data_IF_632311507486
#
_entry.id   IF_632311507486
#
_cell.length_a   1.000
_cell.length_b   1.000
_cell.length_c   1.000
_cell.angle_alpha   90.00
_cell.angle_beta   90.00
_cell.angle_gamma   90.00
#
_symmetry.space_group_name_H-M   'P 1'
#
loop_
_entity.id
_entity.type
_entity.pdbx_description
1 polymer ?
#
# COMPACT_ATOMS: atom_id res chain seq x y z
N UNK A 1 1.67 9.70 -11.50
CA UNK A 1 1.97 9.29 -10.24
C UNK A 1 0.08 9.01 -9.37
N UNK A 2 0.47 8.47 -8.46
CA UNK A 2 -0.87 8.41 -7.41
C UNK A 2 -0.27 8.73 -5.66
N UNK A 3 -1.01 9.26 -5.79
CA UNK A 3 -0.69 9.36 -3.86
C UNK A 3 -1.96 8.45 -2.66
N UNK A 4 -1.27 7.45 -2.23
CA UNK A 4 -2.53 7.00 -1.66
C UNK A 4 -3.66 7.78 -0.60
N UNK A 5 -3.28 9.16 -0.18
CA UNK A 5 -4.70 9.39 0.15
C UNK A 5 -5.82 9.70 -1.03
N UNK A 6 -5.10 9.33 -2.09
CA UNK A 6 -6.13 9.78 -3.45
C UNK A 6 -7.13 8.27 -3.51
N UNK A 7 -6.71 7.35 -3.08
CA UNK A 7 -7.24 6.25 -3.68
C UNK A 7 -8.05 5.79 -1.98
N UNK A 8 -7.25 6.36 -1.06
CA UNK A 8 -7.64 5.49 0.68
C UNK A 8 -9.60 5.64 0.28
N UNK A 9 -10.24 4.49 1.00
CA UNK A 9 -11.51 4.53 1.50
C UNK A 9 -12.13 4.13 -0.20
N UNK A 10 -11.75 4.80 -1.28
CA UNK A 10 -12.70 4.65 -2.36
C UNK A 10 -12.86 2.93 -2.68
N UNK A 11 -13.77 3.07 -3.05
CA UNK A 11 -14.53 1.09 -3.41
C UNK A 11 -13.72 0.57 -4.21
N UNK A 12 -13.79 -0.72 -3.82
CA UNK A 12 -13.35 -1.73 -4.62
C UNK A 12 -14.33 -2.34 -6.05
N UNK A 13 -14.64 -2.23 -6.72
CA UNK A 13 -15.17 -3.23 -7.49
C UNK A 13 -15.11 -4.15 -8.34
N UNK A 14 -16.29 -5.34 -8.41
CA UNK A 14 -16.43 -6.44 -8.71
C UNK A 14 -16.89 -6.08 -10.47
N UNK A 15 -16.03 -5.95 -12.23
CA UNK A 15 -16.55 -5.67 -12.84
C UNK A 15 -17.68 -6.47 -13.84
N UNK A 16 -17.32 -7.72 -13.20
CA UNK A 16 -18.56 -8.91 -13.74
C UNK A 16 -19.82 -8.07 -13.06
N UNK A 17 -20.05 -8.03 -11.56
CA UNK A 17 -21.19 -7.82 -11.10
C UNK A 17 -21.47 -5.81 -11.32
N UNK A 18 -20.44 -5.06 -11.14
CA UNK A 18 -20.82 -3.84 -11.11
C UNK A 18 -21.03 -3.54 -9.47
N UNK A 19 -20.53 -4.43 -8.73
CA UNK A 19 -21.13 -4.61 -7.43
C UNK A 19 -19.59 -3.45 -6.70
N UNK A 20 -19.49 -3.01 -5.01
CA UNK A 20 -18.72 -3.03 -4.69
C UNK A 20 -18.60 -4.05 -3.58
N UNK A 21 -17.43 -4.51 -4.11
CA UNK A 21 -17.03 -5.82 -2.86
C UNK A 21 -16.02 -5.13 -1.43
N UNK A 22 -15.46 -4.15 -1.31
CA UNK A 22 -14.87 -3.51 -0.32
C UNK A 22 -14.51 -2.34 -0.57
N UNK A 23 -13.37 -2.20 0.24
CA UNK A 23 -13.03 -0.37 0.87
C UNK A 23 -11.15 -0.47 0.40
N UNK A 24 -10.68 0.67 0.18
CA UNK A 24 -9.44 0.32 0.25
C UNK A 24 -8.85 1.12 1.40
N UNK A 25 -7.75 0.22 2.35
CA UNK A 25 -7.65 0.48 3.62
C UNK A 25 -6.41 1.21 3.61
N UNK A 26 -4.94 0.21 3.00
CA UNK A 26 -3.53 0.56 3.53
C UNK A 26 -3.19 -0.22 1.77
N UNK A 27 -2.20 0.66 1.47
CA UNK A 27 -1.05 -0.02 1.10
C UNK A 27 -0.18 -1.49 1.34
N UNK A 28 0.31 -2.31 0.87
CA UNK A 28 1.04 -3.23 0.96
C UNK A 28 2.25 -2.94 0.23
N UNK A 29 3.38 -2.76 0.90
CA UNK A 29 5.30 -2.15 0.20
C UNK A 29 6.21 -3.36 0.92
N UNK A 30 6.78 -3.94 -0.61
CA UNK A 30 7.77 -4.06 -0.33
C UNK A 30 9.37 -3.64 -0.22
N UNK A 31 9.25 -3.51 1.44
CA UNK A 31 10.77 -2.53 1.01
C UNK A 31 11.60 -3.27 -0.19
N UNK A 32 12.26 -4.38 0.12
CA UNK A 32 13.36 -4.93 -0.83
C UNK A 32 13.07 -4.86 -2.36
N UNK A 33 11.66 -4.51 -3.10
CA UNK A 33 12.07 -4.25 -4.04
C UNK A 33 11.22 -2.59 -4.20
N UNK A 34 11.02 -2.10 -3.41
CA UNK A 34 10.54 -1.49 -2.90
C UNK A 34 9.12 -0.30 -4.16
N UNK A 35 8.41 -1.23 -4.16
CA UNK A 35 6.78 -1.62 -4.68
C UNK A 35 5.92 -1.74 -3.91
N UNK A 36 4.95 -0.85 -3.64
CA UNK A 36 3.61 -1.61 -3.28
C UNK A 36 3.23 -2.97 -4.45
N UNK A 37 2.70 -3.89 -3.15
CA UNK A 37 2.50 -4.87 -3.94
C UNK A 37 1.16 -5.35 -4.11
N UNK A 38 0.48 -4.93 -2.96
CA UNK A 38 -0.90 -5.19 -3.45
C UNK A 38 -1.56 -3.90 -2.40
N UNK A 39 -2.77 -4.05 -1.74
CA UNK A 39 -3.50 -3.10 -0.84
C UNK A 39 -4.64 -4.07 0.27
N UNK A 40 -4.67 -4.06 1.41
CA UNK A 40 -5.44 -4.51 2.27
C UNK A 40 -6.77 -3.78 1.99
N UNK A 41 -7.66 -4.14 2.40
CA UNK A 41 -9.27 -4.02 1.91
C UNK A 41 -10.04 -4.02 2.87
N UNK A 42 -11.04 -2.90 3.59
CA UNK A 42 -11.59 -3.17 4.59
C UNK A 42 -13.35 -3.79 4.04
N UNK A 43 -13.95 -4.40 5.16
CA UNK A 43 -15.35 -4.65 4.52
C UNK A 43 -15.41 -5.51 3.64
N UNK A 44 -14.59 -6.16 3.01
CA UNK A 44 -14.39 -7.32 1.61
C UNK A 44 -15.43 -8.58 2.12
N UNK A 45 -16.12 -8.20 0.49
CA UNK A 45 -16.96 -9.55 0.67
C UNK A 45 -16.72 -10.85 -0.45
N UNK A 46 -15.04 -10.69 -0.50
CA UNK A 46 -14.98 -11.85 -0.86
C UNK A 46 -13.70 -12.83 0.22
N UNK A 47 -13.33 -13.94 -0.18
CA UNK A 47 -12.83 -14.97 0.52
C UNK A 47 -11.67 -14.43 1.61
N UNK A 48 -10.91 -13.58 1.50
CA UNK A 48 -10.02 -12.50 1.88
C UNK A 48 -10.22 -11.32 2.28
N UNK A 49 -9.36 -10.13 2.48
CA UNK A 49 -8.87 -8.86 2.58
C UNK A 49 -8.27 -8.37 2.14
N UNK A 50 -7.30 -9.08 0.93
CA UNK A 50 -5.93 -8.59 0.54
C UNK A 50 -6.23 -8.48 -1.16
N UNK A 51 -5.33 -7.36 -1.88
CA UNK A 51 -5.42 -7.27 -3.37
C UNK A 51 -4.36 -8.00 -3.31
N UNK A 52 -3.45 -8.28 -4.36
CA UNK A 52 -2.36 -8.85 -5.12
C UNK A 52 -2.45 -7.34 -5.81
N UNK A 53 -1.04 -6.96 -6.21
CA UNK A 53 -1.07 -5.81 -7.56
C UNK A 53 -1.83 -6.93 -8.76
N UNK A 54 -1.03 -7.47 -8.81
CA UNK A 54 -1.59 -8.00 -10.13
C UNK A 54 -3.13 -9.23 -10.08
N UNK A 55 -3.89 -8.77 -9.23
CA UNK A 55 -4.84 -8.80 -9.15
C UNK A 55 -5.86 -8.42 -9.50
N UNK A 56 -5.07 -6.20 -9.57
CA UNK A 56 -6.16 -5.50 -10.16
C UNK A 56 -6.38 -5.32 -11.63
N UNK A 57 -7.37 -4.99 -12.10
CA UNK A 57 -7.71 -4.54 -13.56
C UNK A 57 -8.28 -3.81 -13.43
N UNK A 58 -7.77 -2.33 -12.25
CA UNK A 58 -7.63 -1.21 -12.85
C UNK A 58 -7.95 -0.47 -11.33
N UNK A 59 -6.39 0.87 -11.45
CA UNK A 59 -6.43 1.60 -10.81
C UNK A 59 -6.61 2.84 -11.27
N UNK A 60 -8.12 3.36 -10.44
CA UNK A 60 -8.66 4.50 -11.23
C UNK A 60 -8.91 5.65 -9.78
N UNK A 61 -8.98 6.54 -10.10
CA UNK A 61 -9.35 7.82 -9.00
C UNK A 61 -10.53 7.85 -8.52
N UNK A 62 -11.52 6.92 -8.80
CA UNK A 62 -12.85 6.68 -8.50
C UNK A 62 -13.00 5.35 -8.11
N UNK A 63 -12.30 4.33 -8.01
CA UNK A 63 -12.14 3.39 -7.77
C UNK A 63 -10.74 2.33 -8.04
N UNK A 64 -10.93 1.44 -7.44
CA UNK A 64 -9.96 -0.34 -7.82
C UNK A 64 -11.10 -0.93 -8.56
N UNK A 65 -10.98 -1.77 -9.15
CA UNK A 65 -11.62 -2.33 -10.18
C UNK A 65 -11.13 -4.06 -10.03
N UNK A 66 -11.47 -5.25 -9.95
CA UNK A 66 -11.07 -6.55 -9.77
C UNK A 66 -12.33 -7.43 -10.87
N UNK A 67 -11.67 -7.89 -11.35
CA UNK A 67 -12.13 -8.50 -12.42
C UNK A 67 -13.51 -10.19 -11.70
N UNK A 68 -13.31 -10.30 -10.04
CA UNK A 68 -14.12 -10.85 -9.26
C UNK A 68 -13.76 -10.75 -8.13
N UNK A 69 -14.60 -10.99 -7.18
CA UNK A 69 -14.62 -10.66 -5.62
C UNK A 69 -13.41 -12.00 -5.31
N UNK A 70 -12.89 -12.99 -6.04
CA UNK A 70 -12.35 -13.74 -5.47
C UNK A 70 -10.69 -13.09 -5.82
N UNK A 71 -10.81 -12.25 -5.87
CA UNK A 71 -9.54 -11.67 -6.01
C UNK A 71 -9.17 -10.87 -4.40
N UNK A 72 -9.59 -11.28 -3.50
CA UNK A 72 -9.98 -10.46 -2.64
C UNK A 72 -9.92 -11.74 -1.66
N UNK A 73 -8.20 -11.89 -1.02
CA UNK A 73 -7.79 -13.29 -1.05
C UNK A 73 -7.14 -13.08 0.60
N UNK A 74 -6.77 -14.54 1.28
CA UNK A 74 -5.73 -13.73 2.02
C UNK A 74 -4.27 -13.94 1.88
N UNK A 75 -3.59 -13.06 2.35
CA UNK A 75 -2.35 -12.82 1.84
C UNK A 75 -1.58 -14.43 1.71
N UNK A 76 -0.69 -13.85 0.94
CA UNK A 76 0.62 -15.22 0.64
C UNK A 76 1.37 -15.17 2.10
N UNK A 77 2.02 -16.13 2.86
CA UNK A 77 2.21 -16.56 4.18
C UNK A 77 3.20 -15.22 4.34
N UNK A 78 4.55 -15.43 3.48
CA UNK A 78 5.69 -14.62 3.59
C UNK A 78 5.07 -13.00 4.03
N UNK A 79 4.05 -12.53 3.31
CA UNK A 79 2.97 -11.12 3.71
C UNK A 79 2.42 -10.97 4.63
N UNK A 80 2.11 -11.83 5.84
CA UNK A 80 1.14 -11.91 6.93
C UNK A 80 1.60 -10.68 7.48
N UNK A 81 2.43 -10.35 7.85
CA UNK A 81 2.54 -9.40 9.23
C UNK A 81 2.69 -7.87 8.38
N UNK A 82 3.17 -7.79 7.08
CA UNK A 82 2.72 -6.75 5.89
C UNK A 82 1.27 -6.21 6.42
N UNK A 83 0.32 -7.73 5.77
CA UNK A 83 -0.65 -7.25 5.55
C UNK A 83 -1.82 -7.23 6.83
N UNK A 84 -1.18 -7.46 8.15
CA UNK A 84 -2.04 -7.77 9.10
C UNK A 84 -1.73 -6.24 9.73
N UNK A 85 -1.66 -4.84 9.13
CA UNK A 85 -1.34 -3.60 9.56
C UNK A 85 -0.57 -3.21 10.27
N UNK A 86 0.49 -4.77 11.07
CA UNK A 86 1.85 -3.94 11.64
C UNK A 86 2.65 -3.75 11.27
N UNK A 87 3.03 -3.51 10.05
CA UNK A 87 3.87 -2.84 8.93
C UNK A 87 3.60 -2.02 8.12
N UNK A 88 2.47 -1.09 8.79
CA UNK A 88 1.62 0.19 7.99
C UNK A 88 2.52 1.24 7.79
N UNK A 89 3.02 1.93 6.84
CA UNK A 89 3.95 2.75 6.24
C UNK A 89 3.46 4.20 6.68
N UNK A 90 1.80 3.95 6.64
CA UNK A 90 1.24 5.43 7.05
C UNK A 90 1.30 5.59 8.23
N UNK A 91 1.54 6.75 9.21
CA UNK A 91 1.94 7.11 10.91
C UNK A 91 3.28 6.79 11.26
N UNK A 92 3.81 5.74 10.26
CA UNK A 92 5.53 5.26 10.88
C UNK A 92 6.28 5.85 10.65
N UNK A 93 7.08 6.34 11.96
CA UNK A 93 8.44 7.06 12.00
C UNK A 93 9.43 6.57 11.15
N UNK A 94 10.38 7.65 10.40
CA UNK A 94 11.18 7.43 9.59
C UNK A 94 12.74 7.36 10.11
N UNK A 95 13.19 6.75 9.97
CA UNK A 95 15.00 6.59 10.54
C UNK A 95 15.88 6.38 9.52
N UNK A 96 16.75 7.41 9.36
CA UNK A 96 17.67 7.02 8.56
C UNK A 96 18.80 5.33 9.13
N UNK A 97 19.64 4.83 8.45
CA UNK A 97 20.33 4.11 8.79
C UNK A 97 21.40 4.17 9.29
N UNK A 98 21.43 5.62 9.81
CA UNK A 98 22.58 6.17 10.95
C UNK A 98 21.95 6.65 12.18
N UNK A 99 20.23 6.31 12.54
CA UNK A 99 19.76 6.44 13.49
C UNK A 99 18.65 7.96 13.72
N UNK A 100 18.98 8.75 12.80
CA UNK A 100 18.45 9.82 12.67
C UNK A 100 16.90 9.81 12.33
N UNK A 101 16.42 10.40 13.61
CA UNK A 101 14.65 10.71 12.53
C UNK A 101 14.23 11.91 11.40
N UNK A 102 13.46 11.37 10.62
CA UNK A 102 13.29 12.39 9.66
C UNK A 102 11.54 13.23 9.91
N UNK A 103 10.87 12.45 10.35
CA UNK A 103 9.43 12.25 10.76
C UNK A 103 8.90 11.29 10.75
N UNK A 104 7.17 11.20 10.56
CA UNK A 104 5.99 10.55 10.54
C UNK A 104 6.05 10.85 8.83
N UNK A 105 5.58 9.48 8.60
CA UNK A 105 4.80 9.11 6.91
C UNK A 105 3.77 9.65 6.82
N UNK A 106 3.38 10.74 6.10
CA UNK A 106 1.96 11.26 5.91
C UNK A 106 1.17 10.65 4.64
N UNK A 107 2.23 10.48 3.59
CA UNK A 107 1.34 9.69 2.77
C UNK A 107 2.44 8.88 1.30
N UNK A 108 2.50 8.20 0.85
CA UNK A 108 2.84 7.51 -0.30
C UNK A 108 2.39 8.07 -1.64
N UNK A 109 3.57 8.11 -2.41
CA UNK A 109 3.37 8.58 -3.82
C UNK A 109 3.86 7.08 -4.41
N UNK A 110 2.89 6.51 -5.67
CA UNK A 110 3.79 5.56 -6.41
C UNK A 110 3.38 5.39 -7.62
N UNK A 111 4.09 4.74 -8.35
CA UNK A 111 3.64 4.80 -9.97
C UNK A 111 2.51 3.82 -10.08
N UNK A 112 1.85 4.45 -10.77
CA UNK A 112 0.26 2.75 -10.98
C UNK A 112 0.38 2.15 -11.99
N UNK A 113 2.04 2.44 -13.12
CA UNK A 113 2.04 1.36 -14.38
C UNK A 113 2.55 0.11 -13.19
N UNK A 114 3.53 0.15 -12.07
CA UNK A 114 4.39 -0.85 -11.85
C UNK A 114 4.16 -0.94 -10.28
N UNK A 115 3.58 0.08 -9.62
CA UNK A 115 3.39 0.17 -8.13
C UNK A 115 4.69 0.74 -7.43
N UNK A 116 6.20 0.93 -8.05
CA UNK A 116 7.19 1.50 -7.58
C UNK A 116 6.63 2.57 -6.76
N UNK A 117 7.01 2.61 -5.31
CA UNK A 117 7.32 3.93 -4.56
C UNK A 117 8.20 4.99 -5.30
N UNK A 118 7.22 6.20 -5.69
CA UNK A 118 8.46 7.24 -5.98
C UNK A 118 8.45 8.02 -4.73
N UNK A 119 8.07 7.92 -3.92
CA UNK A 119 8.10 9.29 -2.68
C UNK A 119 7.24 9.01 -1.67
N UNK A 120 8.28 8.65 -0.38
CA UNK A 120 7.33 8.95 0.91
C UNK A 120 7.50 10.50 1.48
N UNK A 121 6.41 10.46 1.86
CA UNK A 121 6.25 11.67 2.13
C UNK A 121 5.79 12.39 3.64
N UNK A 122 6.41 13.21 4.18
CA UNK A 122 6.70 13.68 5.08
C UNK A 122 5.96 14.76 5.50
N UNK A 123 5.71 16.17 6.47
CA UNK A 123 5.12 17.29 7.05
C UNK A 123 5.50 18.15 6.08
N UNK A 124 7.31 17.99 5.87
CA UNK A 124 7.68 19.28 5.34
C UNK A 124 8.67 18.44 4.57
N UNK A 125 8.83 17.79 4.32
CA UNK A 125 9.66 16.66 3.25
C UNK A 125 9.14 15.69 2.76
N UNK A 126 10.40 14.83 1.61
CA UNK A 126 9.65 13.86 1.07
C UNK A 126 10.73 13.24 1.08
N UNK A 127 10.55 11.49 0.94
CA UNK A 127 11.83 10.43 0.93
C UNK A 127 11.81 10.01 -0.21
N UNK A 128 12.67 10.15 -1.58
CA UNK A 128 12.35 9.34 -2.40
C UNK A 128 12.58 7.44 -2.58
N UNK A 129 12.06 6.73 -3.16
CA UNK A 129 10.93 5.43 -2.76
C UNK A 129 12.10 4.32 -2.94
N UNK A 130 13.45 4.69 -3.54
CA UNK A 130 14.31 4.36 -3.95
C UNK A 130 15.18 3.98 -2.77
N UNK A 131 15.24 4.76 -1.65
CA UNK A 131 15.96 5.28 -0.74
C UNK A 131 15.62 4.25 0.32
N UNK A 132 14.14 3.39 0.58
CA UNK A 132 13.85 2.69 1.14
C UNK A 132 14.43 1.38 1.52
N UNK A 133 14.93 1.25 2.75
CA UNK A 133 15.39 -0.20 3.25
C UNK A 133 14.60 -1.25 3.96
N UNK A 134 14.09 -0.50 4.84
CA UNK A 134 13.23 -1.64 5.47
C UNK A 134 12.08 -0.81 6.24
N UNK A 135 11.08 -1.76 6.59
CA UNK A 135 9.61 -1.47 7.53
C UNK A 135 9.40 -2.69 8.60
N UNK A 136 9.50 -1.62 9.58
CA UNK A 136 9.06 -2.67 10.91
C UNK A 136 8.58 -2.23 11.77
N UNK A 137 8.07 -2.70 12.94
CA UNK A 137 7.37 -2.30 13.60
C UNK A 137 7.40 -1.45 14.51
N UNK A 138 8.76 -0.61 14.72
CA UNK A 138 9.34 0.32 15.50
C UNK A 138 9.13 1.97 14.72
N UNK A 139 9.81 1.34 13.35
CA UNK A 139 10.02 2.32 12.18
C UNK A 139 10.02 1.99 10.79
N UNK A 140 10.43 2.66 10.08
CA UNK A 140 10.69 2.71 8.40
C UNK A 140 12.13 2.73 8.72
N UNK A 141 12.93 2.27 7.84
CA UNK A 141 14.29 2.70 7.24
C UNK A 141 14.57 3.59 6.00
N UNK A 142 15.41 4.14 6.28
CA UNK A 142 16.09 4.81 4.90
C UNK A 142 17.32 4.82 4.95
N UNK A 143 17.83 5.17 3.46
CA UNK A 143 19.27 5.24 3.52
C UNK A 143 19.53 7.19 4.29
N UNK A 144 20.40 6.68 4.12
CA UNK A 144 21.03 8.21 4.87
C UNK A 144 21.77 9.29 3.84
#
# INVERSE_FOLDING_TARGET
MIRFSDINGNPVMDTSTATTVGKVQAPIVDPVTQRVIGFRVKRSKGPGDVIRWEGLAGLGPDALTVDSAERLADPPAEWKHRAAGKLDLIGRTVLTEHGHPLGKIRDVEFDPSDGRVTSLMLKDAFVDGERLLGIGRYAVVVRG
#
